data_IF_488747794520
#
_entry.id   IF_488747794520
#
_cell.length_a   1.000
_cell.length_b   1.000
_cell.length_c   1.000
_cell.angle_alpha   90.00
_cell.angle_beta   90.00
_cell.angle_gamma   90.00
#
_symmetry.space_group_name_H-M   'P 1'
#
loop_
_entity.id
_entity.type
_entity.pdbx_description
1 polymer ?
#
# COMPACT_ATOMS: atom_id res chain seq x y z
N UNK A 1 0.35 -6.96 -22.45
CA UNK A 1 0.80 -7.48 -23.45
C UNK A 1 2.18 -7.19 -24.32
N UNK A 2 1.91 -5.76 -24.96
CA UNK A 2 3.16 -4.73 -26.08
C UNK A 2 4.34 -4.92 -25.48
N UNK A 3 4.47 -4.80 -23.86
CA UNK A 3 5.35 -4.66 -23.25
C UNK A 3 6.78 -5.49 -23.33
N UNK A 4 6.52 -6.97 -23.25
CA UNK A 4 7.43 -7.97 -23.24
C UNK A 4 7.41 -8.60 -24.89
N UNK A 5 6.11 -8.50 -26.02
CA UNK A 5 6.95 -8.37 -27.26
C UNK A 5 7.88 -7.45 -27.78
N UNK A 6 8.13 -6.42 -27.40
CA UNK A 6 8.66 -5.32 -27.94
C UNK A 6 10.32 -5.47 -26.91
N UNK A 7 10.40 -5.81 -25.77
CA UNK A 7 11.52 -6.46 -25.46
C UNK A 7 11.95 -7.72 -26.06
N UNK A 8 11.09 -8.13 -26.81
CA UNK A 8 11.96 -9.47 -27.51
C UNK A 8 12.31 -8.97 -28.48
N UNK A 9 11.90 -8.34 -28.92
CA UNK A 9 12.52 -7.69 -30.69
C UNK A 9 13.29 -6.90 -30.15
N UNK A 10 13.66 -6.20 -29.02
CA UNK A 10 15.06 -5.57 -29.03
C UNK A 10 16.08 -6.03 -28.97
N UNK A 11 15.80 -7.33 -27.96
CA UNK A 11 16.62 -8.65 -27.27
C UNK A 11 17.01 -9.30 -29.28
N UNK A 12 15.81 -9.41 -29.46
CA UNK A 12 16.69 -10.06 -31.23
C UNK A 12 17.28 -8.96 -32.19
N UNK A 13 16.91 -7.91 -32.31
CA UNK A 13 18.16 -6.71 -32.82
C UNK A 13 19.24 -7.08 -32.54
N UNK A 14 19.80 -6.83 -31.10
CA UNK A 14 21.15 -6.91 -30.21
C UNK A 14 21.51 -7.79 -30.66
N UNK A 15 21.02 -9.22 -30.61
CA UNK A 15 21.79 -11.00 -31.09
C UNK A 15 22.21 -10.68 -32.33
N UNK A 16 21.45 -10.42 -33.28
CA UNK A 16 21.63 -9.75 -34.89
C UNK A 16 23.18 -8.79 -35.13
N UNK A 17 23.77 -8.14 -34.44
CA UNK A 17 24.69 -7.26 -34.33
C UNK A 17 25.90 -7.46 -33.42
N UNK A 18 25.60 -7.75 -32.52
CA UNK A 18 26.78 -8.68 -31.43
C UNK A 18 26.35 -9.89 -30.62
N UNK A 19 26.39 -10.72 -31.22
CA UNK A 19 26.04 -12.16 -30.04
C UNK A 19 26.49 -12.61 -28.82
N UNK A 20 27.60 -12.11 -29.00
CA UNK A 20 28.92 -11.83 -27.71
C UNK A 20 28.30 -11.03 -26.20
N UNK A 21 27.39 -9.88 -26.82
CA UNK A 21 26.78 -8.42 -26.15
C UNK A 21 25.40 -9.51 -25.47
N UNK A 22 24.58 -10.02 -26.76
CA UNK A 22 23.26 -10.42 -26.44
C UNK A 22 23.31 -11.79 -25.11
N UNK A 23 24.57 -12.56 -25.16
CA UNK A 23 24.45 -13.47 -24.03
C UNK A 23 25.11 -12.57 -22.74
N UNK A 24 25.78 -11.45 -22.74
CA UNK A 24 26.12 -10.66 -21.69
C UNK A 24 24.63 -10.33 -21.01
N UNK A 25 23.53 -9.16 -22.12
CA UNK A 25 22.47 -8.70 -21.15
C UNK A 25 21.32 -9.47 -20.88
N UNK A 26 21.66 -10.99 -21.64
CA UNK A 26 20.94 -12.29 -20.91
C UNK A 26 21.08 -12.71 -19.81
N UNK A 27 22.06 -13.10 -19.60
CA UNK A 27 23.05 -13.36 -18.21
C UNK A 27 22.71 -12.52 -16.95
N UNK A 28 22.58 -11.13 -17.35
CA UNK A 28 22.94 -9.75 -16.53
C UNK A 28 21.23 -9.94 -15.94
N UNK A 29 20.37 -9.51 -17.16
CA UNK A 29 18.78 -9.93 -17.00
C UNK A 29 18.54 -10.95 -16.04
N UNK A 30 19.15 -11.97 -16.25
CA UNK A 30 18.65 -13.45 -15.41
C UNK A 30 19.40 -13.12 -13.91
N UNK A 31 20.87 -12.04 -13.61
CA UNK A 31 20.98 -12.31 -12.12
C UNK A 31 20.54 -11.45 -11.49
N UNK A 32 19.78 -10.18 -12.10
CA UNK A 32 18.84 -9.31 -11.39
C UNK A 32 17.76 -9.96 -10.97
N UNK A 33 17.02 -10.80 -11.91
CA UNK A 33 16.02 -11.76 -11.53
C UNK A 33 16.10 -12.71 -10.30
N UNK A 34 17.49 -13.12 -10.53
CA UNK A 34 17.44 -14.21 -9.14
C UNK A 34 17.96 -13.35 -7.84
N UNK A 35 18.49 -12.11 -7.97
CA UNK A 35 18.24 -11.01 -6.50
C UNK A 35 17.21 -10.40 -6.30
N UNK A 36 16.36 -10.38 -6.86
CA UNK A 36 15.08 -9.79 -6.86
C UNK A 36 14.02 -10.95 -6.52
N UNK A 37 14.26 -12.47 -6.76
CA UNK A 37 12.91 -12.89 -6.44
C UNK A 37 13.10 -13.62 -4.79
N UNK A 38 14.25 -13.61 -4.21
CA UNK A 38 14.02 -13.74 -2.74
C UNK A 38 13.68 -12.86 -1.82
N UNK A 39 14.21 -11.72 -1.93
CA UNK A 39 13.23 -10.52 -1.37
C UNK A 39 11.88 -11.03 -1.78
N UNK A 40 11.42 -11.16 -3.12
CA UNK A 40 9.63 -10.77 -3.21
C UNK A 40 8.98 -12.26 -3.22
N UNK A 41 9.61 -13.48 -2.82
CA UNK A 41 9.11 -14.26 -2.08
C UNK A 41 8.70 -14.64 -1.01
N UNK A 42 9.82 -13.95 0.24
CA UNK A 42 9.92 -13.82 1.31
C UNK A 42 8.33 -12.56 1.31
N UNK A 43 8.61 -11.67 1.11
CA UNK A 43 7.20 -10.97 1.08
C UNK A 43 6.29 -11.30 0.64
N UNK A 44 5.66 -12.13 0.22
CA UNK A 44 4.81 -13.21 -0.71
C UNK A 44 4.32 -13.83 0.47
N UNK A 45 5.00 -14.56 1.19
CA UNK A 45 4.73 -15.05 2.28
C UNK A 45 4.51 -15.05 3.54
N UNK A 46 5.21 -13.78 3.84
CA UNK A 46 4.36 -12.62 5.00
C UNK A 46 3.28 -12.14 4.58
N UNK A 47 3.04 -11.81 3.28
CA UNK A 47 2.01 -10.83 3.09
C UNK A 47 0.49 -12.18 3.16
N UNK A 48 1.11 -13.21 2.88
CA UNK A 48 -0.01 -14.44 3.03
C UNK A 48 -0.76 -14.76 4.06
N UNK A 49 0.45 -15.46 5.02
CA UNK A 49 0.63 -14.99 6.51
C UNK A 49 -0.52 -14.00 7.39
N UNK A 50 0.10 -12.77 7.02
CA UNK A 50 -0.84 -11.60 7.68
C UNK A 50 -1.78 -11.51 7.32
N UNK A 51 -2.79 -11.53 5.89
CA UNK A 51 -3.68 -11.46 5.59
C UNK A 51 -4.94 -12.47 5.81
N UNK A 52 -4.00 -13.53 6.16
CA UNK A 52 -4.85 -14.59 7.51
C UNK A 52 -5.15 -14.34 8.90
N UNK A 53 -4.31 -13.83 9.25
CA UNK A 53 -3.91 -12.85 10.87
C UNK A 53 -4.95 -12.18 10.94
N UNK A 54 -4.91 -10.81 9.81
CA UNK A 54 -5.63 -9.70 9.22
C UNK A 54 -7.45 -10.30 9.65
N UNK A 55 -8.20 -9.92 10.86
CA UNK A 55 -9.81 -10.14 10.74
C UNK A 55 -10.42 -8.89 10.52
N UNK A 56 -10.94 -8.56 9.68
CA UNK A 56 -12.06 -7.76 9.20
C UNK A 56 -12.70 -7.06 10.50
N UNK A 57 -13.13 -7.89 11.32
CA UNK A 57 -14.05 -7.81 12.41
C UNK A 57 -12.80 -6.55 13.50
N UNK A 58 -11.54 -7.00 14.00
CA UNK A 58 -11.09 -5.87 14.84
C UNK A 58 -10.80 -4.88 13.91
N UNK A 59 -10.77 -4.40 12.92
CA UNK A 59 -10.21 -3.22 11.78
C UNK A 59 -11.41 -2.75 11.70
N UNK A 60 -13.00 -3.29 11.66
CA UNK A 60 -13.90 -2.17 12.04
C UNK A 60 -13.99 -1.07 13.22
N UNK A 61 -13.94 -1.77 14.15
CA UNK A 61 -13.75 -1.26 15.85
C UNK A 61 -12.61 -0.06 15.56
N UNK A 62 -11.76 0.13 14.60
CA UNK A 62 -10.96 0.68 14.98
C UNK A 62 -11.32 2.32 13.89
N UNK A 63 -12.07 2.02 13.23
CA UNK A 63 -12.26 2.87 11.92
C UNK A 63 -13.66 3.71 12.55
N UNK A 64 -14.32 2.28 13.20
CA UNK A 64 -15.88 2.51 13.39
C UNK A 64 -16.21 3.90 14.41
N UNK A 65 -17.68 4.12 14.80
CA UNK A 65 -18.27 5.17 15.30
C UNK A 65 -17.22 5.18 16.86
N UNK A 66 -16.82 4.32 17.25
CA UNK A 66 -16.42 4.39 18.50
C UNK A 66 -15.04 5.17 18.64
N UNK A 67 -14.71 4.92 17.60
CA UNK A 67 -13.16 5.96 17.44
C UNK A 67 -12.96 7.40 18.05
N UNK A 68 -13.72 8.18 18.32
CA UNK A 68 -14.21 9.49 19.07
C UNK A 68 -12.61 10.30 18.61
N UNK A 69 -11.96 11.24 19.27
CA UNK A 69 -11.28 12.12 19.28
C UNK A 69 -9.51 11.06 18.70
N UNK A 70 -9.86 10.04 19.16
CA UNK A 70 -8.76 9.20 18.56
C UNK A 70 -9.02 8.71 17.04
N UNK A 71 -10.20 9.34 16.73
CA UNK A 71 -10.17 8.42 15.51
C UNK A 71 -9.45 8.62 14.05
N UNK A 72 -8.41 9.79 13.74
CA UNK A 72 -6.92 9.59 12.72
C UNK A 72 -6.74 8.84 13.34
N UNK A 73 -6.13 8.81 14.19
CA UNK A 73 -4.77 8.18 14.92
C UNK A 73 -4.97 6.17 14.76
N UNK A 74 -6.43 5.42 15.04
CA UNK A 74 -6.80 4.75 14.77
C UNK A 74 -7.23 4.60 13.54
N UNK A 75 -7.24 5.13 12.78
CA UNK A 75 -7.96 5.31 11.28
C UNK A 75 -6.53 4.88 10.59
N UNK A 76 -5.38 5.44 11.11
CA UNK A 76 -3.71 5.23 10.41
C UNK A 76 -3.31 3.76 10.90
N UNK A 77 -3.49 3.26 12.11
CA UNK A 77 -3.17 2.08 12.73
C UNK A 77 -3.92 0.88 11.94
N UNK A 78 -5.30 1.22 11.59
CA UNK A 78 -5.73 0.10 11.09
C UNK A 78 -5.95 -0.08 9.58
N UNK A 79 -5.25 1.15 8.94
CA UNK A 79 -4.96 1.23 7.48
C UNK A 79 -3.59 0.44 7.76
N UNK A 80 -2.87 0.67 8.35
CA UNK A 80 -1.19 0.08 7.99
C UNK A 80 -1.25 -1.33 8.41
N UNK A 81 -2.28 -1.92 9.35
CA UNK A 81 -2.60 -3.03 9.82
C UNK A 81 -3.27 -3.96 8.73
N UNK A 82 -4.40 -3.16 8.08
CA UNK A 82 -4.53 -3.40 7.24
C UNK A 82 -4.51 -4.01 5.67
N UNK A 83 -3.90 -5.25 6.30
CA UNK A 83 -3.41 -6.64 4.83
C UNK A 83 -4.59 -6.96 4.12
N UNK A 84 -4.70 -7.26 2.97
CA UNK A 84 -5.22 -7.89 2.08
C UNK A 84 -5.85 -7.20 0.77
N UNK A 85 -6.69 -7.80 -0.30
CA UNK A 85 -6.96 -7.50 -1.17
C UNK A 85 -7.83 -6.11 -0.95
N UNK A 86 -7.77 -4.52 -1.57
CA UNK A 86 -8.62 -3.70 -1.26
C UNK A 86 -9.99 -4.03 -1.59
N UNK A 87 -10.77 -5.07 -2.65
CA UNK A 87 -11.53 -5.22 -2.79
C UNK A 87 -12.43 -5.63 -1.59
N UNK A 88 -12.06 -6.71 -0.49
CA UNK A 88 -12.62 -7.11 1.00
C UNK A 88 -12.99 -5.78 1.66
N UNK A 89 -12.54 -4.88 1.64
CA UNK A 89 -12.56 -3.86 2.80
C UNK A 89 -13.89 -2.46 2.20
N UNK A 90 -13.87 -2.60 0.96
CA UNK A 90 -14.87 -1.60 0.06
C UNK A 90 -16.13 -1.69 1.03
N UNK A 91 -16.55 -3.21 1.24
CA UNK A 91 -18.41 -3.14 1.83
C UNK A 91 -18.25 -3.17 3.03
N UNK A 92 -16.99 -3.34 3.59
CA UNK A 92 -16.68 -3.03 5.27
C UNK A 92 -16.85 -1.85 5.53
N UNK A 93 -15.97 -0.84 4.88
CA UNK A 93 -16.18 0.59 5.14
C UNK A 93 -17.66 1.26 4.69
N UNK A 94 -17.85 0.73 3.49
CA UNK A 94 -19.49 1.16 3.30
C UNK A 94 -20.41 0.90 4.32
N UNK A 95 -20.44 -0.74 4.96
CA UNK A 95 -21.19 -0.64 5.82
C UNK A 95 -20.52 0.33 7.12
N UNK A 96 -19.66 0.69 7.37
CA UNK A 96 -18.99 1.59 8.63
C UNK A 96 -19.77 2.92 7.90
N UNK A 97 -19.84 3.44 6.91
CA UNK A 97 -20.35 4.78 6.20
C UNK A 97 -21.74 4.45 6.33
N UNK A 98 -22.81 4.07 5.94
CA UNK A 98 -23.87 3.57 6.68
C UNK A 98 -24.71 3.78 7.59
N UNK A 99 -23.74 2.94 8.70
CA UNK A 99 -23.85 3.08 10.42
C UNK A 99 -23.41 4.62 10.94
N UNK A 100 -23.12 5.69 9.96
CA UNK A 100 -22.67 6.69 10.59
C UNK A 100 -21.58 7.12 10.91
N UNK A 101 -20.44 6.26 10.57
CA UNK A 101 -19.18 6.48 10.53
C UNK A 101 -18.13 7.49 9.94
N UNK A 102 -17.22 8.40 10.55
CA UNK A 102 -16.35 9.66 9.86
C UNK A 102 -16.27 9.21 9.03
N UNK A 103 -16.09 10.22 7.64
CA UNK A 103 -15.66 9.69 6.27
C UNK A 103 -14.25 10.23 6.07
N UNK A 104 -14.23 11.08 7.02
CA UNK A 104 -12.74 11.57 6.94
C UNK A 104 -11.69 10.37 7.76
N UNK A 105 -12.29 9.66 8.84
CA UNK A 105 -11.38 8.84 9.61
C UNK A 105 -11.24 7.58 7.75
N UNK A 106 -12.60 7.25 7.49
CA UNK A 106 -12.29 6.53 6.21
C UNK A 106 -11.99 6.19 4.66
N UNK A 107 -11.45 7.67 4.61
CA UNK A 107 -10.41 8.65 3.86
C UNK A 107 -8.84 8.29 4.23
N UNK A 108 -8.74 8.51 5.81
CA UNK A 108 -7.25 8.78 6.44
C UNK A 108 -7.33 7.09 6.47
N UNK A 109 -7.85 5.74 6.74
CA UNK A 109 -7.64 4.33 6.67
C UNK A 109 -7.18 4.36 5.38
N UNK A 110 -8.09 4.23 3.97
CA UNK A 110 -7.89 4.22 2.82
C UNK A 110 -6.32 4.81 2.70
N UNK A 111 -5.93 5.82 2.91
CA UNK A 111 -4.31 6.71 2.62
C UNK A 111 -3.88 5.75 3.51
N UNK A 112 -3.97 5.71 4.29
CA UNK A 112 -2.55 4.61 5.49
C UNK A 112 -2.56 3.67 5.31
N UNK A 113 -3.64 2.89 4.30
CA UNK A 113 -2.99 1.49 4.17
C UNK A 113 -1.79 1.63 2.64
N UNK A 114 -1.75 2.70 1.90
CA UNK A 114 -1.04 2.76 1.34
C UNK A 114 0.69 2.17 1.89
N UNK A 115 0.92 2.48 3.15
CA UNK A 115 2.52 2.10 3.83
C UNK A 115 2.08 0.53 4.41
N UNK A 116 2.73 -0.13 3.52
CA UNK A 116 2.90 -1.79 3.41
C UNK A 116 4.30 -1.97 4.68
N UNK A 117 4.13 -2.08 6.11
CA UNK A 117 5.24 -2.43 7.00
C UNK A 117 6.51 -3.44 6.62
N UNK A 118 5.69 -4.36 5.90
CA UNK A 118 6.09 -5.87 5.60
C UNK A 118 7.09 -5.61 4.28
N UNK A 119 6.90 -4.58 3.61
CA UNK A 119 7.34 -4.25 2.22
C UNK A 119 8.61 -3.25 2.89
N UNK A 120 8.55 -2.82 3.39
CA UNK A 120 9.58 -2.15 4.37
C UNK A 120 11.24 -1.82 4.15
N UNK A 121 11.16 -3.34 5.01
CA UNK A 121 12.66 -4.09 4.64
C UNK A 121 13.52 -4.08 3.46
N UNK A 122 12.56 -4.38 2.31
CA UNK A 122 12.74 -4.54 0.90
C UNK A 122 13.07 -3.24 0.20
N UNK A 123 12.32 -1.88 0.62
CA UNK A 123 12.72 -1.02 0.21
C UNK A 123 13.81 -0.30 0.90
N UNK A 124 14.30 -0.65 1.77
CA UNK A 124 15.79 -0.08 2.75
C UNK A 124 16.49 -0.70 2.01
N UNK A 125 16.27 -1.77 1.58
CA UNK A 125 17.76 -2.70 0.86
C UNK A 125 17.63 -2.38 -0.32
N UNK A 126 16.67 -2.25 -1.16
CA UNK A 126 17.16 -1.64 -2.27
C UNK A 126 17.26 0.30 -2.57
N UNK A 127 16.50 0.98 -1.78
CA UNK A 127 16.24 2.40 -2.01
C UNK A 127 17.59 3.15 -0.65
N UNK A 128 17.56 2.05 0.08
CA UNK A 128 18.42 2.90 1.48
C UNK A 128 17.32 3.55 2.57
N UNK A 129 17.83 3.78 3.53
CA UNK A 129 16.46 4.26 4.86
C UNK A 129 16.35 5.30 5.36
N UNK A 130 16.81 6.54 4.44
CA UNK A 130 16.63 7.73 4.27
C UNK A 130 15.32 7.88 3.53
N UNK A 131 15.22 6.87 2.11
CA UNK A 131 13.69 7.41 0.92
C UNK A 131 12.70 6.59 1.87
N UNK A 132 13.64 5.33 2.32
CA UNK A 132 12.50 4.34 2.65
C UNK A 132 11.46 5.30 3.98
N UNK A 133 12.20 5.64 5.32
CA UNK A 133 11.13 6.54 6.26
C UNK A 133 10.69 7.95 5.56
N UNK A 134 11.21 8.53 4.73
CA UNK A 134 10.49 9.99 4.23
C UNK A 134 9.36 9.84 3.21
N UNK A 135 9.53 8.60 2.24
CA UNK A 135 8.54 8.05 1.89
C UNK A 135 7.58 7.90 2.63
N UNK A 136 7.44 6.88 4.08
CA UNK A 136 6.37 6.35 5.07
C UNK A 136 5.83 7.27 5.77
N UNK A 137 6.64 8.03 5.94
CA UNK A 137 5.94 9.23 6.95
C UNK A 137 4.88 10.68 6.06
N UNK A 138 5.84 10.46 4.65
CA UNK A 138 5.14 11.41 4.05
C UNK A 138 3.48 10.71 3.35
N UNK A 139 3.52 9.84 3.28
CA UNK A 139 2.25 8.36 3.21
C UNK A 139 1.54 8.91 4.00
N UNK A 140 1.92 8.94 5.32
CA UNK A 140 0.94 9.22 6.81
C UNK A 140 0.18 10.41 6.70
N UNK A 141 1.54 11.09 6.66
CA UNK A 141 1.00 12.90 6.48
C UNK A 141 0.02 13.29 5.29
N UNK A 142 -0.32 12.67 3.93
CA UNK A 142 -0.87 12.98 2.91
C UNK A 142 -2.26 11.92 3.31
N UNK A 143 -2.06 11.42 3.81
CA UNK A 143 -3.09 10.42 4.28
C UNK A 143 -4.48 10.95 5.06
N UNK A 144 -3.75 11.49 6.02
CA UNK A 144 -4.47 12.81 6.93
C UNK A 144 -4.99 13.68 6.70
N UNK A 145 -4.03 14.65 5.60
CA UNK A 145 -4.67 15.57 4.68
C UNK A 145 -5.87 15.33 4.15
N UNK A 146 -5.64 14.00 3.65
CA UNK A 146 -6.73 13.73 2.14
C UNK A 146 -8.05 13.56 2.82
N UNK A 147 -7.80 12.96 4.44
CA UNK A 147 -9.20 12.52 5.48
C UNK A 147 -9.89 13.72 6.12
N UNK A 148 -8.94 14.63 6.65
CA UNK A 148 -9.46 16.06 6.39
C UNK A 148 -10.38 16.99 5.39
N UNK A 149 -9.68 16.72 4.07
CA UNK A 149 -10.17 17.71 2.88
C UNK A 149 -11.77 16.57 2.61
N UNK A 150 -11.31 15.36 2.85
CA UNK A 150 -12.92 14.60 2.29
C UNK A 150 -13.52 15.14 3.68
N UNK A 151 -13.31 15.25 4.88
CA UNK A 151 -14.30 15.52 5.62
C UNK A 151 -14.90 16.91 5.97
N UNK A 152 -14.02 17.91 5.53
CA UNK A 152 -14.37 19.33 4.95
C UNK A 152 -15.00 19.39 3.84
N UNK A 153 -15.20 18.56 2.55
CA UNK A 153 -16.20 18.53 1.22
C UNK A 153 -17.63 17.59 1.75
N UNK A 154 -17.78 16.72 2.76
CA UNK A 154 -18.38 16.28 2.89
C UNK A 154 -19.32 16.51 4.54
N UNK A 155 -18.73 17.64 4.88
CA UNK A 155 -19.43 18.49 6.35
C UNK A 155 -19.00 19.81 6.30
N UNK A 156 -20.22 20.72 6.06
CA UNK A 156 -19.54 21.94 6.76
C UNK A 156 -20.41 21.77 8.04
N UNK A 157 -21.08 20.98 9.12
CA UNK A 157 -21.45 21.05 10.26
C UNK A 157 -21.87 19.91 11.01
N UNK A 158 -20.92 19.13 11.15
CA UNK A 158 -20.84 18.29 12.45
C UNK A 158 -19.03 18.40 13.39
N UNK A 159 -18.61 19.20 13.45
CA UNK A 159 -17.19 18.82 13.96
C UNK A 159 -17.67 20.08 15.24
N UNK A 160 -18.85 20.61 15.61
CA UNK A 160 -19.18 21.73 16.31
C UNK A 160 -20.23 20.11 17.45
N UNK A 161 -20.26 19.25 17.29
CA UNK A 161 -21.09 18.48 18.54
C UNK A 161 -20.68 17.75 19.69
N UNK A 162 -19.10 17.77 20.12
CA UNK A 162 -18.36 16.97 20.89
C UNK A 162 -17.82 18.21 21.77
N UNK A 163 -17.61 19.21 21.95
CA UNK A 163 -17.53 19.77 23.02
C UNK A 163 -18.44 19.13 24.71
#
# INVERSE_FOLDING_TARGET
MVFPLLVCLAYGVLWIWDPAKGLGVCKSSLQMLKTVIGPLCLVFVIMTFMNKLVRSEKVAGLVGRGAGYKGPVLSILGGVISMGPIMAWFPLLKGIKEKGGSQANLATFLGARAVKPILLPVMISYFGWMFSLLLTVLTLISSLVMGWGVGIMTNPGKEKAAE
#
